data_IF_808952678837
#
_entry.id   IF_808952678837
#
_cell.length_a   1.000
_cell.length_b   1.000
_cell.length_c   1.000
_cell.angle_alpha   90.00
_cell.angle_beta   90.00
_cell.angle_gamma   90.00
#
_symmetry.space_group_name_H-M   'P 1'
#
loop_
_entity.id
_entity.type
_entity.pdbx_description
1 polymer ?
#
# COMPACT_ATOMS: atom_id res chain seq x y z
N UNK A 1 -5.45 29.61 49.37
CA UNK A 1 -4.58 29.77 49.48
C UNK A 1 -3.28 29.79 48.55
N UNK A 2 -2.93 30.41 47.64
CA UNK A 2 -2.72 30.24 46.30
C UNK A 2 -1.22 29.89 46.00
N UNK A 3 -1.06 29.14 44.94
CA UNK A 3 0.30 28.33 44.39
C UNK A 3 0.76 29.49 43.76
N UNK A 4 1.02 30.61 44.24
CA UNK A 4 2.43 31.60 43.73
C UNK A 4 3.22 32.04 44.29
N UNK A 5 3.51 31.25 45.57
CA UNK A 5 4.38 32.18 46.49
C UNK A 5 5.78 31.04 46.20
N UNK A 6 5.53 30.25 46.10
CA UNK A 6 6.75 28.93 45.75
C UNK A 6 7.85 29.15 44.52
N UNK A 7 7.19 30.02 43.82
CA UNK A 7 8.45 30.28 42.51
C UNK A 7 9.69 31.25 42.41
N UNK A 8 9.31 32.30 43.48
CA UNK A 8 10.42 33.72 43.13
C UNK A 8 11.33 33.26 44.68
N UNK A 9 11.56 32.24 45.11
CA UNK A 9 12.68 32.06 46.09
C UNK A 9 13.26 31.19 45.58
N UNK A 10 13.50 30.52 43.99
CA UNK A 10 14.42 30.07 43.80
C UNK A 10 15.48 30.58 42.57
N UNK A 11 15.27 31.91 42.51
CA UNK A 11 15.71 32.92 41.47
C UNK A 11 17.37 33.64 42.37
N UNK A 12 17.42 33.42 43.68
CA UNK A 12 18.03 34.49 44.48
C UNK A 12 19.12 34.06 44.48
N UNK A 13 19.31 33.19 44.56
CA UNK A 13 20.67 32.14 45.01
C UNK A 13 21.48 31.99 44.03
N UNK A 14 21.47 31.93 42.87
CA UNK A 14 22.05 31.54 41.43
C UNK A 14 23.28 32.32 40.76
N UNK A 15 22.92 33.99 41.61
CA UNK A 15 23.58 35.21 41.23
C UNK A 15 24.32 35.52 41.57
N UNK A 16 24.97 34.99 42.64
CA UNK A 16 26.24 35.43 43.57
C UNK A 16 27.68 34.53 43.80
N UNK A 17 27.56 33.32 42.84
CA UNK A 17 29.15 32.87 43.00
C UNK A 17 29.58 32.86 41.69
N UNK A 18 29.48 34.12 40.63
CA UNK A 18 30.65 34.34 39.85
C UNK A 18 31.17 35.43 39.92
N UNK A 19 31.88 35.74 40.56
CA UNK A 19 32.59 37.52 40.87
C UNK A 19 34.09 37.10 40.56
N UNK A 20 34.71 38.01 39.83
CA UNK A 20 36.40 37.67 39.78
C UNK A 20 37.22 36.25 39.51
N UNK A 21 37.18 36.23 38.42
CA UNK A 21 38.31 35.16 37.96
C UNK A 21 38.98 36.16 36.76
N UNK A 22 39.98 36.85 36.40
CA UNK A 22 40.70 37.79 35.65
C UNK A 22 40.36 37.35 33.70
N UNK A 23 40.23 38.39 33.36
CA UNK A 23 40.24 37.94 32.01
C UNK A 23 41.62 38.24 31.21
N UNK A 24 42.74 37.06 31.32
CA UNK A 24 43.77 37.46 30.60
C UNK A 24 43.20 37.25 28.91
N UNK A 25 43.39 38.73 28.20
CA UNK A 25 43.12 38.68 26.83
C UNK A 25 44.15 37.95 25.99
N UNK A 26 44.18 36.50 25.76
CA UNK A 26 44.74 35.91 24.83
C UNK A 26 44.70 36.21 23.80
N UNK A 27 45.44 37.30 22.65
CA UNK A 27 45.47 37.39 21.52
C UNK A 27 44.98 36.36 20.51
N UNK A 28 43.64 36.68 20.30
CA UNK A 28 42.82 35.97 19.44
C UNK A 28 43.75 36.11 17.71
N UNK A 29 44.43 35.30 17.42
CA UNK A 29 44.99 35.58 15.95
C UNK A 29 43.77 35.28 15.41
N UNK A 30 43.71 36.10 14.16
CA UNK A 30 42.34 35.46 13.49
C UNK A 30 42.95 34.56 12.79
N UNK A 31 42.34 33.04 13.20
CA UNK A 31 42.07 32.15 11.82
C UNK A 31 41.28 32.47 10.87
N UNK A 32 42.46 31.93 10.09
CA UNK A 32 42.05 32.59 8.20
C UNK A 32 41.50 31.65 8.34
N UNK A 33 40.10 32.39 7.63
CA UNK A 33 38.87 31.25 6.93
C UNK A 33 39.64 30.69 6.18
N UNK A 34 39.51 29.33 6.21
CA UNK A 34 39.92 28.51 5.12
C UNK A 34 38.89 28.37 4.22
N UNK A 35 39.44 28.91 3.14
CA UNK A 35 38.36 29.09 1.49
C UNK A 35 37.48 28.67 1.78
N UNK A 36 36.33 28.32 1.75
CA UNK A 36 35.34 27.54 1.24
C UNK A 36 35.38 27.70 -0.61
N UNK A 37 36.27 26.14 -0.89
CA UNK A 37 36.48 25.51 -2.01
C UNK A 37 35.01 25.47 -2.65
N UNK A 38 34.93 26.22 -3.51
CA UNK A 38 33.15 26.04 -4.41
C UNK A 38 33.90 24.91 -5.42
N UNK A 39 32.34 24.51 -5.97
CA UNK A 39 32.83 23.16 -6.49
C UNK A 39 32.96 24.16 -8.07
N UNK A 40 34.25 23.31 -8.66
CA UNK A 40 33.71 23.72 -10.24
C UNK A 40 32.75 23.15 -11.02
N UNK A 41 32.15 23.80 -12.21
CA UNK A 41 31.15 23.44 -12.75
C UNK A 41 31.56 22.26 -13.36
N UNK A 42 32.44 21.83 -14.00
CA UNK A 42 33.11 20.48 -14.75
C UNK A 42 32.70 19.54 -13.45
N UNK A 43 33.12 19.81 -12.12
CA UNK A 43 33.30 18.77 -11.24
C UNK A 43 31.56 18.42 -11.07
N UNK A 44 30.45 19.36 -10.98
CA UNK A 44 29.34 18.64 -11.18
C UNK A 44 28.93 18.28 -12.48
N UNK A 45 29.92 18.29 -13.34
CA UNK A 45 28.93 17.93 -14.40
C UNK A 45 29.86 16.34 -14.82
N UNK A 46 30.95 16.16 -14.39
CA UNK A 46 31.39 14.71 -14.19
C UNK A 46 30.49 14.16 -13.31
N UNK A 47 30.05 14.03 -12.09
CA UNK A 47 29.23 13.94 -11.16
C UNK A 47 27.91 13.66 -11.49
N UNK A 48 27.09 14.64 -12.39
CA UNK A 48 25.78 14.11 -13.24
C UNK A 48 26.27 12.77 -14.32
N UNK A 49 27.18 13.20 -15.07
CA UNK A 49 27.16 11.95 -15.74
C UNK A 49 27.76 10.47 -15.24
N UNK A 50 28.07 10.16 -13.99
CA UNK A 50 28.08 9.55 -13.39
C UNK A 50 27.46 8.87 -12.92
N UNK A 51 26.19 9.29 -12.28
CA UNK A 51 25.18 9.40 -11.95
C UNK A 51 24.26 8.88 -13.00
N UNK A 52 23.96 9.54 -14.13
CA UNK A 52 23.36 9.13 -15.24
C UNK A 52 23.57 7.82 -15.58
N UNK A 53 24.72 7.15 -16.06
CA UNK A 53 25.30 6.20 -16.20
C UNK A 53 24.44 5.26 -15.22
N UNK A 54 25.27 4.97 -13.73
CA UNK A 54 24.40 4.38 -12.91
C UNK A 54 23.08 3.88 -12.69
N UNK A 55 22.43 5.38 -12.91
CA UNK A 55 21.23 5.38 -13.01
C UNK A 55 19.91 4.38 -14.18
N UNK A 56 20.92 4.23 -15.35
CA UNK A 56 20.60 3.86 -16.32
C UNK A 56 20.68 2.13 -16.63
N UNK A 57 21.40 1.81 -15.35
CA UNK A 57 21.84 0.16 -15.22
C UNK A 57 21.01 -0.10 -13.97
N UNK A 58 20.51 0.50 -13.42
CA UNK A 58 19.53 0.67 -12.17
C UNK A 58 17.75 0.52 -12.06
N UNK A 59 17.49 2.02 -13.17
CA UNK A 59 16.35 1.47 -13.50
C UNK A 59 15.52 0.39 -13.63
N UNK A 60 16.02 -0.43 -15.12
CA UNK A 60 15.40 -1.39 -15.19
C UNK A 60 15.08 -2.49 -14.72
N UNK A 61 16.12 -2.71 -13.28
CA UNK A 61 16.00 -3.81 -12.63
C UNK A 61 14.63 -3.94 -11.65
N UNK A 62 14.56 -2.23 -11.63
CA UNK A 62 13.59 -2.16 -10.05
C UNK A 62 11.61 -2.13 -10.75
N UNK A 63 11.66 -1.58 -12.02
CA UNK A 63 10.61 -2.21 -12.84
C UNK A 63 10.27 -3.27 -12.70
N UNK A 64 10.78 -4.25 -13.04
CA UNK A 64 9.68 -5.92 -12.87
C UNK A 64 9.75 -5.82 -11.25
N UNK A 65 10.49 -5.73 -10.16
CA UNK A 65 9.94 -6.24 -8.89
C UNK A 65 8.54 -4.96 -8.60
N UNK A 66 8.11 -3.57 -9.19
CA UNK A 66 6.93 -3.45 -8.49
C UNK A 66 5.63 -4.29 -9.25
N UNK A 67 5.88 -4.84 -10.28
CA UNK A 67 4.77 -5.54 -10.98
C UNK A 67 4.39 -6.82 -10.37
N UNK A 68 5.69 -7.97 -10.05
CA UNK A 68 5.53 -8.93 -9.20
C UNK A 68 5.08 -8.43 -7.37
N UNK A 69 5.38 -7.27 -7.14
CA UNK A 69 4.74 -6.80 -5.56
C UNK A 69 3.09 -7.12 -5.70
N UNK A 70 2.87 -5.92 -6.87
CA UNK A 70 1.59 -5.15 -7.50
C UNK A 70 0.11 -7.08 -7.43
N UNK A 71 0.95 -8.34 -8.56
CA UNK A 71 0.48 -9.50 -8.22
C UNK A 71 -0.02 -10.18 -7.32
N UNK A 72 1.04 -9.50 -6.34
CA UNK A 72 1.26 -10.50 -4.82
C UNK A 72 -0.02 -9.78 -3.95
N UNK A 73 0.07 -8.27 -4.23
CA UNK A 73 -0.91 -7.66 -3.29
C UNK A 73 -2.27 -8.37 -4.38
N UNK A 74 -2.93 -8.26 -5.41
CA UNK A 74 -4.10 -8.77 -5.63
C UNK A 74 -4.40 -9.91 -5.37
N UNK A 75 -3.39 -11.34 -5.33
CA UNK A 75 -3.88 -12.43 -4.82
C UNK A 75 -4.22 -12.15 -3.33
N UNK A 76 -3.22 -11.43 -2.78
CA UNK A 76 -3.77 -11.44 -1.19
C UNK A 76 -5.16 -10.65 -1.05
N UNK A 77 -5.52 -9.84 -1.78
CA UNK A 77 -7.16 -9.09 -1.82
C UNK A 77 -8.03 -10.45 -2.19
N UNK A 78 -7.63 -11.13 -3.16
CA UNK A 78 -8.64 -11.97 -4.06
C UNK A 78 -9.17 -12.74 -2.93
N UNK A 79 -7.94 -13.11 -1.82
CA UNK A 79 -8.23 -14.35 -0.67
C UNK A 79 -8.98 -13.96 0.64
N UNK A 80 -9.03 -12.48 1.07
CA UNK A 80 -9.46 -11.94 1.48
C UNK A 80 -10.90 -11.79 1.07
N UNK A 81 -11.48 -11.29 -0.29
CA UNK A 81 -12.79 -11.02 -0.68
C UNK A 81 -13.32 -12.65 -0.79
N UNK A 82 -12.30 -13.84 -0.63
CA UNK A 82 -13.03 -15.02 -0.51
C UNK A 82 -13.37 -15.02 0.94
N UNK A 83 -12.54 -14.89 1.76
CA UNK A 83 -13.32 -15.09 3.18
C UNK A 83 -14.50 -14.29 3.48
N UNK A 84 -14.48 -13.71 3.26
CA UNK A 84 -15.95 -12.17 3.09
C UNK A 84 -17.04 -12.83 2.67
N UNK A 85 -16.79 -13.48 1.33
CA UNK A 85 -17.70 -14.35 0.94
C UNK A 85 -18.42 -15.67 1.60
N UNK A 86 -16.92 -16.20 2.25
CA UNK A 86 -17.52 -17.17 2.88
C UNK A 86 -18.06 -16.79 4.00
N UNK A 87 -18.28 -15.72 4.61
CA UNK A 87 -18.61 -16.02 5.70
C UNK A 87 -20.43 -14.84 5.50
N UNK A 88 -20.61 -14.34 4.63
CA UNK A 88 -21.98 -14.17 3.94
C UNK A 88 -22.73 -15.14 3.57
N UNK A 89 -22.10 -16.59 2.97
CA UNK A 89 -22.79 -17.38 2.73
C UNK A 89 -22.86 -18.17 3.92
N UNK A 90 -22.08 -18.31 5.08
CA UNK A 90 -22.31 -18.90 6.52
C UNK A 90 -23.53 -18.38 6.86
N UNK A 91 -23.52 -17.15 6.76
CA UNK A 91 -24.41 -16.19 7.31
C UNK A 91 -25.91 -16.44 6.32
N UNK A 92 -26.18 -16.02 5.30
CA UNK A 92 -26.44 -16.24 4.23
C UNK A 92 -27.24 -17.42 3.72
N UNK A 93 -26.57 -18.85 3.79
CA UNK A 93 -26.98 -20.07 2.89
C UNK A 93 -26.36 -19.87 1.57
N UNK A 94 -26.07 -18.54 0.53
CA UNK A 94 -25.98 -18.70 -0.51
C UNK A 94 -25.05 -17.58 -0.40
N UNK A 95 -24.00 -17.53 -1.63
CA UNK A 95 -23.42 -16.52 -2.46
C UNK A 95 -24.03 -15.34 -2.95
N UNK A 96 -23.87 -14.13 -2.85
CA UNK A 96 -24.47 -13.31 -4.22
C UNK A 96 -24.52 -13.09 -5.13
N UNK A 97 -25.17 -12.97 -5.61
CA UNK A 97 -25.88 -13.00 -7.33
C UNK A 97 -24.88 -12.11 -8.08
N UNK A 98 -24.77 -12.44 -9.16
CA UNK A 98 -23.67 -11.63 -10.24
C UNK A 98 -23.96 -10.06 -10.05
N UNK A 99 -25.83 -10.13 -9.90
CA UNK A 99 -26.20 -8.81 -10.17
C UNK A 99 -25.97 -8.01 -8.64
N UNK A 100 -25.90 -8.56 -7.55
CA UNK A 100 -25.84 -8.20 -6.41
C UNK A 100 -23.74 -7.89 -5.72
N UNK A 101 -23.28 -8.30 -6.61
CA UNK A 101 -21.83 -8.75 -6.92
C UNK A 101 -21.10 -8.09 -5.28
N UNK A 102 -19.99 -7.88 -5.65
CA UNK A 102 -19.11 -7.61 -4.60
C UNK A 102 -19.26 -6.39 -3.56
N UNK A 103 -20.55 -5.61 -4.07
CA UNK A 103 -21.20 -4.61 -2.83
C UNK A 103 -22.27 -5.10 -1.79
N UNK A 104 -22.44 -6.00 -2.45
CA UNK A 104 -23.26 -7.19 -0.88
C UNK A 104 -22.75 -7.42 0.13
N UNK A 105 -21.00 -7.59 -0.19
CA UNK A 105 -20.27 -7.66 1.27
C UNK A 105 -20.02 -6.39 2.12
N UNK A 106 -20.35 -5.11 1.49
CA UNK A 106 -20.14 -3.95 2.02
C UNK A 106 -21.39 -3.26 2.42
N UNK A 107 -22.46 -3.25 1.07
CA UNK A 107 -23.79 -2.88 1.85
C UNK A 107 -25.24 -4.05 1.47
N UNK A 108 -26.30 -3.64 2.34
CA UNK A 108 -26.86 -4.66 2.07
C UNK A 108 -27.36 -4.44 0.80
N UNK A 109 -27.51 -5.79 0.21
CA UNK A 109 -28.35 -5.65 -1.22
C UNK A 109 -29.77 -5.36 -1.29
N UNK A 110 -29.97 -4.74 -2.70
CA UNK A 110 -31.91 -4.37 -2.25
C UNK A 110 -32.00 -4.79 -3.80
N UNK A 111 -31.46 -5.77 -4.05
CA UNK A 111 -31.68 -6.39 -5.95
C UNK A 111 -31.31 -7.88 -5.53
N UNK A 112 -31.72 -8.99 -6.57
CA UNK A 112 -32.20 -10.24 -6.11
C UNK A 112 -32.51 -10.87 -4.90
N UNK A 113 -32.22 -11.96 -4.63
CA UNK A 113 -32.58 -12.31 -3.11
C UNK A 113 -31.74 -11.77 -1.80
N UNK A 114 -32.54 -11.01 -1.00
CA UNK A 114 -32.20 -9.82 -0.34
C UNK A 114 -32.31 -11.03 1.00
N UNK A 115 -30.68 -10.91 1.40
CA UNK A 115 -30.17 -11.65 2.80
C UNK A 115 -31.04 -11.48 4.09
N UNK A 116 -32.09 -12.60 4.60
CA UNK A 116 -32.31 -12.11 6.06
C UNK A 116 -31.47 -11.61 7.21
N UNK A 117 -29.75 -12.20 7.18
CA UNK A 117 -29.56 -12.27 8.26
C UNK A 117 -28.15 -11.35 7.53
N UNK A 118 -28.09 -10.27 7.04
CA UNK A 118 -26.82 -9.75 6.86
C UNK A 118 -26.46 -8.84 7.53
N UNK A 119 -24.96 -9.27 7.72
CA UNK A 119 -24.20 -8.87 8.81
C UNK A 119 -24.43 -7.03 8.92
N UNK A 120 -24.92 -6.72 10.24
CA UNK A 120 -24.49 -5.00 10.23
C UNK A 120 -23.46 -4.94 10.64
N UNK A 121 -23.24 -3.39 9.46
CA UNK A 121 -21.96 -2.86 9.20
C UNK A 121 -20.90 -3.32 8.14
N UNK A 122 -21.69 -4.90 7.46
CA UNK A 122 -21.02 -5.91 6.72
C UNK A 122 -19.80 -6.75 6.58
N UNK A 123 -19.52 -7.21 5.49
CA UNK A 123 -18.36 -8.25 5.91
C UNK A 123 -17.26 -7.82 5.03
N UNK A 124 -17.17 -6.65 4.71
CA UNK A 124 -15.91 -5.78 4.14
C UNK A 124 -16.34 -4.31 4.43
N UNK A 125 -15.26 -3.24 4.87
CA UNK A 125 -15.40 -2.06 5.37
C UNK A 125 -15.36 -1.32 3.98
N UNK A 126 -14.76 -1.29 2.66
CA UNK A 126 -14.68 -0.91 1.50
C UNK A 126 -15.00 -2.05 0.84
N UNK A 127 -15.02 -1.60 -0.64
CA UNK A 127 -15.29 -2.10 -1.52
C UNK A 127 -13.51 -2.46 -2.07
N UNK A 128 -13.01 -3.18 -2.28
CA UNK A 128 -11.65 -3.04 -2.30
C UNK A 128 -11.30 -2.91 -4.14
N UNK A 129 -10.20 -2.26 -4.51
CA UNK A 129 -9.54 -2.11 -5.83
C UNK A 129 -8.58 -3.37 -6.31
N UNK A 130 -7.82 -3.52 -7.43
CA UNK A 130 -6.96 -3.78 -7.47
C UNK A 130 -5.43 -2.76 -7.36
N UNK A 131 -4.70 -3.40 -7.43
CA UNK A 131 -3.16 -2.66 -7.27
C UNK A 131 -3.05 -1.82 -8.43
N UNK A 132 -4.12 -1.81 -9.75
CA UNK A 132 -3.95 -1.09 -10.89
C UNK A 132 -5.31 -0.14 -10.85
N UNK A 133 -5.31 0.00 -9.86
CA UNK A 133 -7.02 0.58 -9.93
C UNK A 133 -8.25 0.30 -10.62
N UNK A 134 -8.12 -1.00 -10.75
CA UNK A 134 -9.34 -1.67 -11.35
C UNK A 134 -10.02 -1.95 -10.67
N UNK A 135 -11.56 -2.27 -10.88
CA UNK A 135 -12.79 -3.50 -10.17
C UNK A 135 -12.19 -4.53 -10.10
N UNK A 136 -12.30 -5.32 -9.01
CA UNK A 136 -12.92 -6.56 -9.26
C UNK A 136 -14.25 -7.01 -9.87
N UNK A 137 -13.69 -8.01 -11.22
CA UNK A 137 -15.48 -9.07 -11.71
C UNK A 137 -15.12 -10.02 -10.83
N UNK A 138 -16.70 -9.99 -10.33
CA UNK A 138 -17.53 -11.24 -9.87
C UNK A 138 -18.54 -11.79 -10.51
N UNK A 139 -18.83 -13.04 -10.51
CA UNK A 139 -19.62 -13.48 -11.44
C UNK A 139 -19.79 -15.10 -10.27
N UNK A 140 -21.20 -15.10 -9.93
CA UNK A 140 -21.64 -15.93 -9.54
C UNK A 140 -23.31 -16.81 -9.99
N UNK A 141 -23.60 -18.11 -10.40
CA UNK A 141 -22.66 -19.07 -10.51
C UNK A 141 -21.18 -18.53 -11.52
N UNK A 142 -19.81 -18.83 -11.28
CA UNK A 142 -18.86 -18.96 -12.14
C UNK A 142 -19.43 -19.34 -13.47
N UNK A 143 -18.82 -18.34 -14.76
CA UNK A 143 -19.68 -18.61 -16.00
C UNK A 143 -18.50 -18.50 -16.85
N UNK A 144 -17.20 -18.11 -16.22
CA UNK A 144 -15.98 -17.86 -17.22
C UNK A 144 -15.39 -18.62 -18.35
N UNK A 145 -15.14 -18.48 -19.54
CA UNK A 145 -14.67 -18.70 -20.68
C UNK A 145 -12.81 -19.19 -19.88
N UNK A 146 -12.47 -19.10 -19.17
CA UNK A 146 -10.60 -18.54 -18.68
C UNK A 146 -10.61 -20.37 -18.40
N UNK A 147 -12.04 -20.71 -17.96
CA UNK A 147 -11.91 -22.69 -17.52
C UNK A 147 -11.90 -22.85 -18.42
N UNK A 148 -11.86 -22.74 -19.81
CA UNK A 148 -11.80 -23.86 -20.80
C UNK A 148 -9.98 -24.37 -21.33
N UNK A 149 -9.07 -23.66 -20.51
CA UNK A 149 -7.44 -24.42 -20.60
C UNK A 149 -7.04 -24.78 -19.61
N UNK A 150 -8.07 -25.74 -19.24
CA UNK A 150 -6.87 -27.17 -18.95
C UNK A 150 -7.00 -27.42 -17.65
N UNK A 151 -8.01 -27.43 -16.72
CA UNK A 151 -7.99 -28.31 -15.63
C UNK A 151 -9.50 -28.19 -14.99
N UNK A 152 -10.28 -28.41 -15.50
CA UNK A 152 -11.48 -28.68 -14.96
C UNK A 152 -11.67 -29.88 -13.45
N UNK A 153 -10.89 -29.19 -12.73
CA UNK A 153 -11.79 -31.00 -11.42
C UNK A 153 -13.57 -30.50 -11.60
N UNK A 154 -14.44 -31.25 -11.86
CA UNK A 154 -15.51 -31.32 -12.41
C UNK A 154 -16.51 -31.02 -11.05
N UNK A 155 -15.89 -29.94 -10.00
CA UNK A 155 -16.67 -28.97 -9.24
C UNK A 155 -17.17 -27.85 -10.25
N UNK A 156 -18.37 -27.54 -10.25
CA UNK A 156 -18.59 -25.83 -10.69
C UNK A 156 -17.96 -24.93 -9.54
N UNK A 157 -17.54 -23.87 -10.01
CA UNK A 157 -16.88 -22.83 -8.95
C UNK A 157 -18.28 -22.63 -8.65
N UNK A 158 -18.72 -22.44 -7.24
CA UNK A 158 -20.40 -21.36 -6.64
C UNK A 158 -20.22 -20.09 -6.85
N UNK A 159 -18.58 -19.36 -7.00
CA UNK A 159 -18.50 -18.02 -7.77
C UNK A 159 -16.74 -17.99 -8.18
N UNK A 160 -16.96 -16.98 -9.15
CA UNK A 160 -15.44 -16.53 -9.91
C UNK A 160 -15.13 -14.80 -9.35
N UNK A 161 -13.87 -14.13 -9.02
CA UNK A 161 -12.98 -13.32 -8.77
C UNK A 161 -12.02 -13.26 -9.81
N UNK A 162 -11.93 -11.82 -10.28
CA UNK A 162 -11.46 -11.69 -11.55
C UNK A 162 -10.49 -10.37 -11.38
N UNK A 163 -9.21 -10.26 -11.22
CA UNK A 163 -8.54 -8.76 -11.53
C UNK A 163 -7.96 -8.96 -13.09
N UNK A 164 -8.16 -7.72 -13.89
CA UNK A 164 -7.77 -7.94 -15.10
C UNK A 164 -6.18 -7.14 -15.37
N UNK A 165 -5.12 -7.38 -14.16
CA UNK A 165 -3.99 -7.29 -14.24
C UNK A 165 -3.75 -5.59 -14.92
N UNK A 166 -2.73 -5.26 -15.31
CA UNK A 166 -2.16 -3.73 -15.62
C UNK A 166 -2.86 -3.56 -16.62
N UNK A 167 -3.35 -4.26 -17.73
CA UNK A 167 -4.20 -3.65 -18.90
C UNK A 167 -5.89 -3.43 -19.20
N UNK A 168 -6.34 -3.85 -17.81
CA UNK A 168 -7.80 -3.66 -17.41
C UNK A 168 -8.51 -4.60 -18.28
N UNK A 169 -8.10 -5.35 -19.40
CA UNK A 169 -8.78 -6.88 -20.82
C UNK A 169 -8.91 -8.02 -20.11
N UNK A 170 -9.63 -8.77 -20.24
CA UNK A 170 -10.02 -9.96 -20.33
C UNK A 170 -8.60 -10.56 -21.04
N UNK A 171 -8.12 -11.51 -20.04
CA UNK A 171 -6.95 -12.44 -20.52
C UNK A 171 -5.67 -11.76 -20.93
N UNK A 172 -4.38 -11.60 -21.69
CA UNK A 172 -3.20 -11.34 -21.27
C UNK A 172 -2.25 -11.96 -21.19
N UNK A 173 -1.32 -11.86 -21.16
CA UNK A 173 0.22 -12.90 -20.67
C UNK A 173 0.82 -12.32 -19.88
N UNK A 174 1.82 -12.64 -18.99
CA UNK A 174 2.56 -11.83 -18.14
C UNK A 174 2.17 -11.36 -17.20
N UNK A 175 2.49 -10.07 -17.24
CA UNK A 175 2.15 -8.85 -16.24
C UNK A 175 0.74 -8.34 -16.30
N UNK A 176 0.23 -8.35 -17.51
CA UNK A 176 -1.26 -8.29 -17.96
C UNK A 176 -1.98 -9.62 -17.90
N UNK A 177 -1.33 -11.05 -17.04
CA UNK A 177 -2.30 -12.07 -17.44
C UNK A 177 -3.35 -11.86 -16.16
N UNK A 178 -4.73 -12.29 -16.26
CA UNK A 178 -5.49 -11.84 -15.10
C UNK A 178 -5.29 -12.94 -14.12
N UNK A 179 -5.56 -12.54 -13.07
CA UNK A 179 -5.75 -13.12 -11.60
C UNK A 179 -6.97 -13.67 -11.27
N UNK A 180 -7.20 -15.01 -10.93
CA UNK A 180 -8.40 -15.35 -10.75
C UNK A 180 -8.45 -15.99 -9.71
N UNK A 181 -9.58 -16.05 -8.67
CA UNK A 181 -9.12 -17.13 -7.31
C UNK A 181 -8.77 -18.86 -7.69
N UNK A 182 -8.93 -19.06 -9.18
CA UNK A 182 -8.36 -20.34 -9.45
C UNK A 182 -6.56 -20.50 -9.92
N UNK A 183 -6.22 -19.12 -9.67
CA UNK A 183 -4.71 -19.61 -10.46
C UNK A 183 -4.02 -18.71 -9.09
N UNK A 184 -4.41 -18.34 -8.00
CA UNK A 184 -3.76 -17.92 -6.66
C UNK A 184 -2.79 -18.14 -6.55
N UNK A 185 -2.27 -19.87 -7.18
CA UNK A 185 -0.84 -20.40 -6.64
C UNK A 185 0.10 -21.21 -7.68
N UNK A 186 -0.63 -20.14 -8.60
CA UNK A 186 0.13 -20.43 -10.13
C UNK A 186 1.04 -18.71 -10.51
N UNK A 187 2.34 -19.55 -10.44
CA UNK A 187 3.21 -18.42 -10.64
C UNK A 187 3.69 -18.61 -12.05
#
# INVERSE_FOLDING_TARGET
MSGREQVEATWTIWSRKYRHRGFLASRLTPQACGGAAGFTFIEIMVVVAILAILAALVVPRIMGRTDDAKRTAAKVQIRNIEGALQLYKLDNGVYPSTEQGLKALVEKPSVGVIPKKWKIGGYLPKLPEDPWANPYKYLSPSQSPIQSSGQSSGLKAEYEIISLGTDGEVGGEGINADITNFNLDKD
#
